data_IF_790988649362
#
_entry.id   IF_790988649362
#
_cell.length_a   1.000
_cell.length_b   1.000
_cell.length_c   1.000
_cell.angle_alpha   90.00
_cell.angle_beta   90.00
_cell.angle_gamma   90.00
#
_symmetry.space_group_name_H-M   'P 1'
#
loop_
_entity.id
_entity.type
_entity.pdbx_description
1 polymer ?
#
# COMPACT_ATOMS: atom_id res chain seq x y z
N UNK A 1 0.05 3.02 21.28
CA UNK A 1 0.26 4.08 19.87
C UNK A 1 0.57 3.25 18.78
N UNK A 2 -0.69 2.97 18.00
CA UNK A 2 -0.97 2.87 16.46
C UNK A 2 -0.10 3.03 15.67
N UNK A 3 1.03 2.90 15.15
CA UNK A 3 2.32 3.83 13.88
C UNK A 3 1.33 3.30 12.44
N UNK A 4 0.73 4.06 11.83
CA UNK A 4 -0.29 4.05 10.47
C UNK A 4 0.91 4.65 9.74
N UNK A 5 0.29 3.80 8.33
CA UNK A 5 1.83 3.96 7.38
C UNK A 5 1.27 4.10 6.23
N UNK A 6 2.18 5.65 5.58
CA UNK A 6 1.79 6.17 4.55
C UNK A 6 2.45 5.34 2.98
N UNK A 7 1.87 4.56 2.26
CA UNK A 7 2.09 3.87 1.01
C UNK A 7 2.03 4.96 -0.25
N UNK A 8 2.97 4.93 -0.74
CA UNK A 8 3.12 5.65 -1.84
C UNK A 8 3.25 4.44 -3.02
N UNK A 9 2.44 4.45 -3.91
CA UNK A 9 2.23 3.69 -5.05
C UNK A 9 1.69 4.58 -6.33
N UNK A 10 2.68 3.77 -7.47
CA UNK A 10 1.92 2.90 -8.58
C UNK A 10 1.05 2.57 -9.09
N UNK A 11 -0.42 2.85 -9.27
CA UNK A 11 -1.09 1.92 -10.14
C UNK A 11 -0.86 0.68 -11.18
N UNK A 12 -1.06 -0.18 -11.45
CA UNK A 12 -0.98 -0.93 -12.61
C UNK A 12 -0.94 0.02 -13.89
N UNK A 13 0.02 0.34 -14.89
CA UNK A 13 0.01 0.76 -16.21
C UNK A 13 -1.18 0.10 -16.65
N UNK A 14 -1.65 -1.17 -16.98
CA UNK A 14 -2.67 -1.72 -17.76
C UNK A 14 -3.76 -0.96 -17.53
N UNK A 15 -3.90 -0.50 -15.91
CA UNK A 15 -5.25 -0.26 -16.01
C UNK A 15 -6.21 0.98 -17.03
N UNK A 16 -7.16 1.11 -16.65
CA UNK A 16 -8.17 2.16 -18.17
C UNK A 16 -7.58 3.34 -17.50
N UNK A 17 -6.83 3.80 -16.26
CA UNK A 17 -6.32 5.14 -15.68
C UNK A 17 -5.22 5.42 -15.84
N UNK A 18 -4.45 4.55 -16.03
CA UNK A 18 -2.73 4.04 -17.07
C UNK A 18 -2.26 4.28 -15.19
N UNK A 19 -0.92 5.07 -15.35
CA UNK A 19 0.38 5.17 -14.35
C UNK A 19 -0.32 6.38 -13.79
N UNK A 20 -1.07 6.44 -12.31
CA UNK A 20 -1.26 7.25 -11.22
C UNK A 20 -0.74 6.86 -10.04
N UNK A 21 -0.11 7.85 -9.47
CA UNK A 21 0.71 8.00 -8.22
C UNK A 21 -0.50 8.29 -7.43
N UNK A 22 -0.61 7.25 -6.22
CA UNK A 22 -1.80 7.02 -5.61
C UNK A 22 -1.07 7.19 -3.63
N UNK A 23 -1.38 8.22 -2.83
CA UNK A 23 -1.01 8.03 -1.66
C UNK A 23 -2.36 7.47 -0.17
N UNK A 24 -2.28 6.38 0.36
CA UNK A 24 -2.60 6.06 1.37
C UNK A 24 -2.43 5.38 2.30
N UNK A 25 -3.11 5.45 3.63
CA UNK A 25 -3.03 5.77 4.90
C UNK A 25 -3.65 4.00 5.09
N UNK A 26 -2.55 2.86 5.80
CA UNK A 26 -2.85 1.64 6.05
C UNK A 26 -2.63 1.52 7.49
N UNK A 27 -3.92 1.28 8.17
CA UNK A 27 -3.81 1.12 9.46
C UNK A 27 -3.32 -0.26 9.60
N UNK A 28 -2.37 -0.53 10.30
CA UNK A 28 -2.19 -2.01 10.58
C UNK A 28 -3.06 -2.13 11.13
N UNK A 29 -3.21 -3.91 11.00
CA UNK A 29 -4.47 -4.52 11.82
C UNK A 29 -3.56 -6.12 12.59
N UNK A 30 -4.46 -6.91 13.42
CA UNK A 30 -3.67 -7.80 13.97
C UNK A 30 -2.93 -8.73 13.25
N UNK A 31 -3.21 -8.77 12.05
CA UNK A 31 -2.63 -9.58 11.06
C UNK A 31 -1.33 -8.51 10.36
N UNK A 32 -0.99 -7.41 10.56
CA UNK A 32 -0.39 -6.94 9.76
C UNK A 32 -0.98 -5.94 9.08
N UNK A 33 -0.18 -5.48 7.72
CA UNK A 33 -1.01 -4.42 6.66
C UNK A 33 -1.77 -5.19 5.90
N UNK A 34 -1.57 -6.51 5.71
CA UNK A 34 -2.30 -7.19 4.40
C UNK A 34 -1.39 -7.14 3.23
N UNK A 35 -0.69 -7.04 3.04
CA UNK A 35 0.28 -6.84 1.58
C UNK A 35 1.49 -7.42 1.77
N UNK A 36 2.07 -7.76 0.87
CA UNK A 36 3.33 -8.74 0.39
C UNK A 36 4.21 -8.08 -0.81
N UNK A 37 4.90 -7.90 -0.37
CA UNK A 37 5.86 -6.73 -1.30
C UNK A 37 7.34 -7.90 -1.57
N UNK A 38 7.64 -7.67 -2.98
CA UNK A 38 8.82 -8.12 -3.33
C UNK A 38 9.56 -7.52 -4.39
N UNK A 39 10.87 -7.29 -4.62
CA UNK A 39 11.67 -6.91 -5.36
C UNK A 39 12.43 -5.69 -4.12
N UNK A 40 13.74 -5.16 -4.88
CA UNK A 40 14.85 -4.64 -4.22
C UNK A 40 15.14 -3.39 -5.52
N UNK A 41 14.17 -2.80 -5.36
CA UNK A 41 14.23 -1.58 -6.93
C UNK A 41 13.83 -1.83 -8.14
N UNK A 42 12.48 -1.48 -8.62
CA UNK A 42 11.34 -1.46 -7.91
C UNK A 42 10.68 -2.48 -6.98
N UNK A 43 10.28 -2.27 -6.25
CA UNK A 43 9.43 -2.68 -5.32
C UNK A 43 7.91 -2.93 -5.74
N UNK A 44 7.17 -4.10 -5.81
CA UNK A 44 6.01 -4.40 -6.15
C UNK A 44 5.10 -5.06 -5.42
N UNK A 45 3.99 -5.15 -5.19
CA UNK A 45 3.25 -6.05 -4.54
C UNK A 45 2.93 -7.28 -5.54
N UNK A 46 3.39 -8.06 -3.95
CA UNK A 46 3.01 -9.53 -4.71
C UNK A 46 1.84 -10.32 -4.63
N UNK A 47 1.18 -9.61 -3.41
CA UNK A 47 0.05 -10.35 -2.93
C UNK A 47 -0.48 -9.40 -1.85
N UNK A 48 -2.37 -9.71 -2.28
CA UNK A 48 -2.99 -8.71 -1.30
C UNK A 48 -4.03 -10.10 -0.37
N UNK A 49 -3.87 -10.00 1.02
CA UNK A 49 -4.99 -9.94 1.36
C UNK A 49 -6.21 -9.67 1.31
N UNK A 50 -7.22 -10.30 0.41
CA UNK A 50 -8.43 -10.15 0.79
C UNK A 50 -9.29 -9.87 2.17
N UNK A 51 -9.96 -8.50 2.21
CA UNK A 51 -10.74 -7.91 3.33
C UNK A 51 -9.76 -7.29 4.17
N UNK A 52 -7.96 -7.77 4.41
CA UNK A 52 -7.13 -6.71 4.72
C UNK A 52 -6.95 -5.58 4.69
N UNK A 53 -6.53 -4.62 5.32
CA UNK A 53 -6.00 -3.33 5.51
C UNK A 53 -5.46 -2.58 4.13
N UNK A 54 -4.58 -3.74 3.37
CA UNK A 54 -4.34 -2.68 2.26
C UNK A 54 -5.22 -3.32 0.54
N UNK A 55 -6.05 -4.49 1.00
CA UNK A 55 -7.19 -4.41 0.08
C UNK A 55 -8.17 -3.27 0.69
N UNK A 56 -8.63 -3.17 1.68
CA UNK A 56 -9.57 -1.89 2.24
C UNK A 56 -8.64 -0.60 1.66
N UNK A 57 -7.33 -0.14 1.58
CA UNK A 57 -6.48 0.75 1.06
C UNK A 57 -7.13 0.78 -0.46
N UNK A 58 -7.30 -0.23 -1.53
CA UNK A 58 -7.75 -0.28 -2.30
C UNK A 58 -6.38 -0.41 -3.21
N UNK A 59 -5.22 -0.61 -2.68
CA UNK A 59 -4.08 -1.33 -3.08
C UNK A 59 -4.52 -3.11 -4.06
N UNK A 60 -3.89 -3.12 -4.90
CA UNK A 60 -3.71 -4.09 -6.45
C UNK A 60 -2.27 -5.02 -5.84
N UNK A 61 -2.83 -6.51 -6.70
CA UNK A 61 -1.58 -7.06 -7.00
C UNK A 61 -0.46 -6.39 -8.03
N UNK A 62 0.61 -6.14 -8.73
CA UNK A 62 1.42 -5.60 -9.70
C UNK A 62 1.60 -4.19 -9.36
N UNK A 63 0.92 -3.75 -8.20
CA UNK A 63 0.83 -2.02 -8.48
C UNK A 63 2.20 -1.98 -7.05
N UNK A 64 3.20 -0.97 -7.57
CA UNK A 64 4.76 -1.09 -7.53
C UNK A 64 5.01 0.66 -6.52
N UNK A 65 5.04 -0.17 -5.22
CA UNK A 65 5.49 0.84 -4.15
C UNK A 65 6.73 1.56 -4.54
N UNK A 66 6.44 2.73 -4.49
CA UNK A 66 7.51 4.01 -4.35
C UNK A 66 8.12 4.65 -3.13
N UNK A 67 7.02 4.37 -2.15
CA UNK A 67 7.69 4.98 -0.55
C UNK A 67 7.06 4.64 0.12
N UNK A 68 7.10 4.12 1.00
CA UNK A 68 6.68 3.80 2.64
C UNK A 68 6.94 4.65 3.69
N UNK A 69 6.12 6.32 4.20
CA UNK A 69 6.76 6.94 5.20
C UNK A 69 5.89 6.08 6.62
N UNK A 70 6.31 6.89 7.46
CA UNK A 70 5.85 6.79 8.73
C UNK A 70 5.22 7.77 9.04
N UNK A 71 3.61 7.57 9.77
CA UNK A 71 2.71 9.05 10.24
C UNK A 71 2.98 8.89 12.14
N UNK A 72 3.74 9.73 12.35
CA UNK A 72 3.86 10.16 14.08
C UNK A 72 2.87 10.81 14.02
N UNK A 73 1.65 11.25 13.32
CA UNK A 73 0.92 12.09 13.49
C UNK A 73 -0.28 11.96 13.07
N UNK A 74 -1.31 11.30 13.26
CA UNK A 74 -3.09 11.38 13.41
C UNK A 74 -3.28 11.51 14.42
N UNK A 75 -3.80 12.54 14.19
CA UNK A 75 -4.56 13.45 15.28
C UNK A 75 -6.46 12.79 14.47
N UNK A 76 -6.95 12.05 15.51
CA UNK A 76 -8.12 11.35 15.51
C UNK A 76 -9.50 12.15 16.01
#
# INVERSE_FOLDING_TARGET
>A
MEQDRIFSYFTDPDLPNGFEQKNVIIQRDRYGYGLTVSGDNPVYVLSVREGGAAHRAGINVNDQIIKVKYSTVIIR
#
